data_IF_245329762530
#
_entry.id   IF_245329762530
#
_cell.length_a   1.000
_cell.length_b   1.000
_cell.length_c   1.000
_cell.angle_alpha   90.00
_cell.angle_beta   90.00
_cell.angle_gamma   90.00
#
_symmetry.space_group_name_H-M   'P 1'
#
loop_
_entity.id
_entity.type
_entity.pdbx_description
1 polymer ?
#
# COMPACT_ATOMS: atom_id res chain seq x y z
N UNK A 1 3.67 17.22 20.54
CA UNK A 1 4.38 15.51 21.00
C UNK A 1 5.06 15.62 19.17
N UNK A 2 6.44 15.18 19.16
CA UNK A 2 7.16 14.51 18.60
C UNK A 2 6.72 14.16 17.30
N UNK A 3 6.89 14.53 16.63
CA UNK A 3 6.12 13.74 14.70
C UNK A 3 7.35 12.77 14.77
N UNK A 4 6.64 11.35 14.52
CA UNK A 4 7.73 9.97 14.65
C UNK A 4 8.21 9.92 13.70
N UNK A 5 9.87 10.05 13.56
CA UNK A 5 10.44 10.04 11.58
C UNK A 5 10.57 8.74 11.20
N UNK A 6 9.13 9.29 10.20
CA UNK A 6 9.28 8.11 9.35
C UNK A 6 10.70 7.29 8.26
N UNK A 7 10.01 6.09 8.76
CA UNK A 7 11.80 4.80 8.50
C UNK A 7 11.05 4.56 6.84
N UNK A 8 12.14 5.16 5.87
CA UNK A 8 12.19 4.75 4.53
C UNK A 8 12.99 3.33 4.35
N UNK A 9 12.55 2.12 3.87
CA UNK A 9 13.77 1.43 2.95
C UNK A 9 13.72 1.25 1.78
N UNK A 10 14.91 1.23 0.96
CA UNK A 10 15.11 1.24 0.13
C UNK A 10 16.21 -0.37 -1.00
N UNK A 11 15.22 -1.12 -1.71
CA UNK A 11 16.08 -1.83 -2.31
C UNK A 11 16.57 -1.41 -3.88
N UNK A 12 17.78 -1.48 -4.48
CA UNK A 12 18.26 -1.06 -4.98
C UNK A 12 19.91 -1.86 -5.39
N UNK A 13 19.71 -2.17 -6.66
CA UNK A 13 21.15 -2.84 -6.76
C UNK A 13 22.23 -1.85 -7.09
N UNK A 14 21.94 -0.88 -7.93
CA UNK A 14 23.05 -0.06 -8.42
C UNK A 14 22.89 1.01 -7.25
N UNK A 15 23.87 1.11 -6.80
CA UNK A 15 25.16 1.79 -5.64
C UNK A 15 24.84 3.49 -5.86
N UNK A 16 24.66 4.27 -6.96
CA UNK A 16 24.96 5.25 -7.18
C UNK A 16 23.51 5.83 -6.87
N UNK A 17 22.64 5.14 -7.73
CA UNK A 17 21.03 5.59 -7.80
C UNK A 17 20.44 5.31 -6.33
N UNK A 18 21.27 4.16 -5.62
CA UNK A 18 20.68 3.56 -3.91
C UNK A 18 20.89 5.04 -3.07
N UNK A 19 21.90 5.53 -3.15
CA UNK A 19 23.40 6.42 -2.29
C UNK A 19 22.48 8.06 -2.44
N UNK A 20 22.26 7.70 -4.04
CA UNK A 20 21.61 9.46 -4.17
C UNK A 20 20.20 9.51 -3.62
N UNK A 21 19.17 8.51 -4.03
CA UNK A 21 17.87 8.76 -3.61
C UNK A 21 17.96 8.24 -1.82
N UNK A 22 18.88 7.99 -0.86
CA UNK A 22 19.18 7.92 0.20
C UNK A 22 19.37 9.54 0.59
N UNK A 23 20.02 9.66 0.12
CA UNK A 23 21.04 11.21 1.04
C UNK A 23 19.47 12.03 0.41
N UNK A 24 19.01 12.10 -0.76
CA UNK A 24 17.84 13.10 -0.65
C UNK A 24 16.41 12.86 0.13
N UNK A 25 16.14 11.36 0.31
CA UNK A 25 15.33 11.09 1.28
C UNK A 25 15.73 11.23 2.69
N UNK A 26 16.84 11.30 3.08
CA UNK A 26 17.13 11.39 4.59
C UNK A 26 17.47 12.74 4.45
N UNK A 27 17.64 13.84 3.72
CA UNK A 27 18.20 15.59 3.45
C UNK A 27 15.97 16.03 3.72
N UNK A 28 15.06 14.84 3.27
CA UNK A 28 13.78 15.50 3.34
C UNK A 28 13.22 15.19 4.43
N UNK A 29 13.92 14.43 5.62
CA UNK A 29 13.41 14.40 7.08
C UNK A 29 13.00 12.66 7.26
N UNK A 30 13.21 11.44 6.48
CA UNK A 30 13.18 10.29 6.55
C UNK A 30 14.36 9.95 6.94
N UNK A 31 14.16 8.62 8.09
CA UNK A 31 15.06 7.85 8.29
C UNK A 31 15.27 6.94 7.03
N UNK A 32 16.34 6.76 6.57
CA UNK A 32 16.14 6.20 5.12
C UNK A 32 17.80 4.55 5.36
N UNK A 33 17.40 3.69 5.47
CA UNK A 33 18.22 2.60 5.01
C UNK A 33 17.74 1.62 3.54
N UNK A 34 19.41 1.44 3.18
CA UNK A 34 19.41 1.11 1.40
C UNK A 34 19.92 -0.21 1.77
N UNK A 35 19.23 -1.20 0.84
CA UNK A 35 19.92 -2.50 0.74
C UNK A 35 19.84 -2.94 -0.87
N UNK A 36 21.18 -4.06 -1.29
CA UNK A 36 21.40 -4.38 -2.51
C UNK A 36 20.58 -5.21 -2.98
N UNK A 37 19.74 -6.21 -2.08
CA UNK A 37 19.14 -7.52 -2.46
C UNK A 37 18.14 -7.88 -1.65
N UNK A 38 17.99 -9.29 -1.78
CA UNK A 38 16.50 -9.24 -0.61
C UNK A 38 16.72 -10.05 0.59
N UNK A 39 17.90 -10.36 0.30
CA UNK A 39 18.56 -10.97 1.57
C UNK A 39 18.89 -9.98 2.52
N UNK A 40 19.11 -9.00 2.11
CA UNK A 40 20.01 -7.96 3.26
C UNK A 40 18.55 -7.36 3.37
N UNK A 41 17.66 -7.07 2.84
CA UNK A 41 15.97 -6.19 3.87
C UNK A 41 15.71 -7.45 4.15
N UNK A 42 15.48 -9.11 4.23
CA UNK A 42 15.17 -10.44 4.68
C UNK A 42 15.98 -9.61 6.63
N UNK A 43 17.46 -9.51 6.42
CA UNK A 43 17.69 -10.01 8.03
C UNK A 43 17.48 -8.03 8.64
N UNK A 44 17.03 -6.94 7.90
CA UNK A 44 16.61 -5.99 8.37
C UNK A 44 15.28 -6.05 8.48
N UNK A 45 14.58 -6.41 8.20
CA UNK A 45 13.25 -6.43 8.37
C UNK A 45 12.82 -7.91 9.89
N UNK A 46 13.98 -8.30 10.09
CA UNK A 46 13.64 -9.02 11.38
C UNK A 46 13.85 -8.45 12.89
N UNK A 47 14.88 -7.19 12.38
CA UNK A 47 14.83 -6.07 13.58
C UNK A 47 14.09 -4.91 13.90
N UNK A 48 13.80 -4.41 12.67
CA UNK A 48 12.83 -3.17 12.22
C UNK A 48 12.09 -3.60 11.18
N UNK A 49 10.72 -2.68 11.85
CA UNK A 49 9.38 -2.36 10.29
C UNK A 49 9.50 -1.40 10.43
N UNK A 50 9.93 -0.92 8.43
CA UNK A 50 10.04 0.16 8.22
C UNK A 50 8.73 0.99 8.13
N UNK A 51 8.45 2.00 7.69
CA UNK A 51 7.16 3.31 7.46
C UNK A 51 6.70 2.76 5.87
N UNK A 52 7.71 2.03 5.52
CA UNK A 52 7.84 2.48 3.36
C UNK A 52 8.75 1.55 3.38
N UNK A 53 8.69 0.60 1.91
CA UNK A 53 9.54 -0.06 1.17
C UNK A 53 9.20 0.65 -0.03
N UNK A 54 10.73 1.33 -0.77
CA UNK A 54 11.46 1.36 -2.00
C UNK A 54 11.43 -0.18 -2.78
N UNK A 55 10.48 -0.64 -3.63
CA UNK A 55 11.30 -1.66 -3.88
C UNK A 55 11.59 -1.59 -5.75
N UNK A 56 13.03 -1.81 -6.02
CA UNK A 56 13.04 -2.08 -7.70
C UNK A 56 12.46 -3.41 -7.69
N UNK A 57 11.67 -3.10 -9.45
CA UNK A 57 11.25 -5.07 -9.89
C UNK A 57 13.05 -5.58 -10.17
N UNK A 58 13.63 -5.30 -10.86
CA UNK A 58 15.07 -5.15 -12.07
C UNK A 58 16.44 -6.19 -10.63
N UNK A 59 16.02 -6.71 -9.76
CA UNK A 59 16.92 -6.95 -8.40
C UNK A 59 17.58 -8.33 -9.43
N UNK A 60 19.17 -8.58 -9.49
CA UNK A 60 19.73 -9.85 -9.64
C UNK A 60 19.66 -10.83 -8.19
N UNK A 61 19.43 -12.19 -8.88
CA UNK A 61 19.03 -13.00 -7.75
C UNK A 61 17.41 -13.24 -7.67
N UNK A 62 16.98 -12.18 -7.34
CA UNK A 62 15.34 -12.69 -7.47
C UNK A 62 14.58 -11.24 -7.54
N UNK A 63 13.53 -11.34 -8.64
CA UNK A 63 12.93 -9.98 -9.20
C UNK A 63 12.06 -9.45 -7.57
N UNK A 64 12.13 -8.59 -8.19
CA UNK A 64 11.28 -7.11 -6.97
C UNK A 64 9.78 -7.78 -6.80
N UNK A 65 9.20 -8.38 -7.93
CA UNK A 65 7.74 -8.94 -7.71
C UNK A 65 7.33 -10.09 -7.25
N UNK A 66 8.74 -11.13 -7.03
CA UNK A 66 8.44 -12.27 -6.22
C UNK A 66 8.91 -11.78 -4.86
N UNK A 67 9.65 -10.75 -4.71
CA UNK A 67 9.94 -10.48 -3.09
C UNK A 67 8.65 -9.38 -2.67
N UNK A 68 7.85 -9.11 -3.67
CA UNK A 68 6.49 -8.42 -3.39
C UNK A 68 5.62 -9.47 -2.85
N UNK A 69 5.46 -10.23 -3.81
CA UNK A 69 4.37 -11.80 -3.38
C UNK A 69 5.02 -12.42 -2.04
N UNK A 70 5.93 -12.33 -1.69
CA UNK A 70 6.61 -13.17 -0.65
C UNK A 70 6.16 -11.72 1.07
N UNK A 71 6.60 -10.66 0.76
CA UNK A 71 6.29 -9.66 1.82
C UNK A 71 4.56 -9.31 2.07
N UNK A 72 3.71 -9.68 0.89
CA UNK A 72 2.26 -9.33 1.26
C UNK A 72 1.21 -10.91 2.00
N UNK A 73 2.67 -12.16 1.61
CA UNK A 73 2.34 -13.10 2.68
C UNK A 73 2.39 -13.51 4.14
N UNK A 74 3.61 -12.64 4.33
CA UNK A 74 3.69 -12.38 5.84
C UNK A 74 3.32 -11.78 6.39
N UNK A 75 2.78 -11.94 7.91
CA UNK A 75 1.84 -11.87 8.16
C UNK A 75 2.47 -10.22 9.13
N UNK A 76 4.07 -10.50 9.73
CA UNK A 76 5.13 -8.84 10.03
C UNK A 76 5.27 -8.06 8.59
N UNK A 77 4.60 -8.44 7.74
CA UNK A 77 5.04 -7.41 6.53
C UNK A 77 3.84 -6.75 5.82
N UNK A 78 3.09 -7.62 5.45
CA UNK A 78 2.13 -7.36 4.51
C UNK A 78 1.06 -6.03 4.38
N UNK A 79 1.35 -5.20 5.81
CA UNK A 79 0.75 -4.26 5.94
C UNK A 79 1.68 -3.02 5.44
N UNK A 80 3.28 -3.29 5.26
CA UNK A 80 4.01 -2.17 5.19
C UNK A 80 3.83 -1.92 3.77
N UNK A 81 3.22 -0.46 3.22
CA UNK A 81 3.33 0.28 2.23
C UNK A 81 4.82 -0.83 1.27
N UNK A 82 4.33 -0.72 -0.09
CA UNK A 82 5.58 -0.68 -1.13
C UNK A 82 5.41 -0.05 -2.41
N UNK A 83 6.16 0.86 -2.15
CA UNK A 83 6.40 1.58 -3.88
C UNK A 83 7.10 0.45 -4.61
N UNK A 84 6.50 0.25 -6.12
CA UNK A 84 7.70 -0.53 -6.73
C UNK A 84 8.74 0.27 -7.90
N UNK A 85 9.90 0.55 -8.05
CA UNK A 85 10.81 1.53 -9.07
C UNK A 85 10.85 0.31 -10.33
N UNK A 86 10.14 0.40 -11.13
CA UNK A 86 10.15 -0.12 -12.81
C UNK A 86 10.95 0.72 -13.81
N UNK A 87 12.15 0.15 -14.45
CA UNK A 87 12.20 0.08 -15.73
C UNK A 87 11.39 0.12 -16.99
N UNK A 88 10.20 -0.82 -16.45
CA UNK A 88 9.01 -1.00 -17.80
C UNK A 88 7.97 -0.53 -17.56
N UNK A 89 7.98 -0.13 -19.13
CA UNK A 89 6.92 1.82 -19.21
C UNK A 89 5.33 0.51 -19.89
N UNK A 90 5.18 -0.32 -19.85
CA UNK A 90 4.29 -1.00 -20.54
C UNK A 90 2.84 -1.12 -19.10
N UNK A 91 2.05 -0.39 -19.75
CA UNK A 91 0.68 -0.49 -18.66
C UNK A 91 0.68 -1.84 -18.29
N UNK A 92 0.52 -3.08 -19.06
CA UNK A 92 0.44 -4.14 -18.65
C UNK A 92 1.20 -4.78 -17.45
N UNK A 93 2.79 -4.27 -17.60
CA UNK A 93 3.04 -4.33 -16.12
C UNK A 93 2.63 -3.60 -14.97
N UNK A 94 2.49 -2.20 -15.00
CA UNK A 94 1.90 -1.72 -13.79
C UNK A 94 0.42 -2.43 -13.39
N UNK A 95 -0.03 -2.79 -14.16
CA UNK A 95 -1.03 -3.82 -13.82
C UNK A 95 -1.32 -4.97 -13.01
N UNK A 96 -0.41 -5.88 -13.79
CA UNK A 96 -0.01 -7.06 -13.04
C UNK A 96 0.40 -6.77 -11.61
N UNK A 97 1.41 -5.97 -11.65
CA UNK A 97 2.10 -5.77 -10.09
C UNK A 97 1.12 -4.65 -9.05
N UNK A 98 0.30 -3.88 -9.22
CA UNK A 98 -1.36 -3.27 -8.38
C UNK A 98 -1.96 -4.40 -8.52
N UNK A 99 -2.38 -5.68 -8.93
CA UNK A 99 -2.96 -6.71 -8.99
C UNK A 99 -1.90 -7.74 -7.30
N UNK A 100 -1.27 -7.19 -8.01
CA UNK A 100 -0.08 -7.97 -7.01
C UNK A 100 0.28 -7.35 -5.50
N UNK A 101 -0.79 -6.41 -5.63
CA UNK A 101 -0.44 -5.42 -3.89
C UNK A 101 0.88 -4.67 -3.67
N UNK A 102 1.04 -4.12 -4.82
CA UNK A 102 1.96 -2.61 -4.68
C UNK A 102 0.88 -1.59 -4.42
N UNK A 103 1.55 -0.95 -3.78
CA UNK A 103 0.58 0.54 -3.17
C UNK A 103 1.20 1.80 -4.12
N UNK A 104 1.79 1.99 -5.10
CA UNK A 104 1.95 2.97 -6.33
C UNK A 104 3.54 2.37 -6.81
N UNK A 105 3.81 3.02 -8.26
CA UNK A 105 4.80 2.89 -8.94
C UNK A 105 5.60 3.78 -9.77
N UNK A 106 6.80 3.45 -9.33
CA UNK A 106 7.67 5.13 -10.18
C UNK A 106 8.89 4.61 -11.08
N UNK A 107 8.54 5.28 -12.07
CA UNK A 107 9.05 4.78 -13.60
C UNK A 107 10.34 5.38 -13.64
N UNK A 108 11.40 4.71 -13.90
CA UNK A 108 12.61 4.80 -13.79
C UNK A 108 13.30 5.55 -15.53
N UNK A 109 13.75 6.28 -15.75
CA UNK A 109 14.34 7.58 -14.64
C UNK A 109 13.53 8.29 -14.64
N UNK A 110 13.32 8.34 -12.79
CA UNK A 110 12.55 9.37 -11.92
C UNK A 110 13.57 10.30 -11.36
N UNK A 111 12.81 11.53 -11.11
CA UNK A 111 13.45 12.53 -10.13
C UNK A 111 12.97 12.33 -8.67
N UNK A 112 14.05 12.52 -7.78
CA UNK A 112 13.79 12.72 -6.40
C UNK A 112 12.70 12.99 -6.42
N UNK A 113 12.58 14.12 -6.06
CA UNK A 113 11.10 14.96 -5.56
C UNK A 113 10.05 14.37 -6.21
N UNK A 114 10.03 13.02 -7.36
CA UNK A 114 8.52 12.65 -7.74
C UNK A 114 8.82 11.73 -6.34
N UNK A 115 10.02 10.62 -6.46
CA UNK A 115 9.97 9.68 -5.43
C UNK A 115 9.51 10.09 -3.91
N UNK A 116 9.80 11.54 -3.65
CA UNK A 116 9.58 12.30 -2.36
C UNK A 116 8.14 12.27 -2.06
N UNK A 117 7.58 12.92 -2.83
CA UNK A 117 6.42 13.50 -3.31
C UNK A 117 5.15 12.39 -3.43
N UNK A 118 5.49 11.10 -3.38
CA UNK A 118 4.90 9.61 -3.94
C UNK A 118 5.17 9.03 -2.32
N UNK A 119 6.05 9.15 -1.85
CA UNK A 119 6.34 8.25 -0.17
C UNK A 119 5.54 9.65 0.27
N UNK A 120 5.40 10.64 0.46
CA UNK A 120 4.97 11.55 1.31
C UNK A 120 2.99 11.36 0.68
N UNK A 121 2.54 11.15 -0.18
CA UNK A 121 1.00 10.93 -0.48
C UNK A 121 1.22 9.36 0.16
N UNK A 122 1.65 8.45 0.00
CA UNK A 122 1.06 7.16 0.90
C UNK A 122 1.59 7.04 2.29
N UNK A 123 2.45 7.58 2.85
CA UNK A 123 2.75 7.85 3.96
C UNK A 123 1.63 8.39 4.53
N UNK A 124 1.20 9.56 3.99
CA UNK A 124 0.08 10.83 4.44
C UNK A 124 -1.66 9.64 5.28
N UNK A 125 -1.84 8.83 3.87
CA UNK A 125 -2.57 8.25 4.22
C UNK A 125 -2.77 6.96 4.92
N UNK A 126 -1.50 6.69 5.79
CA UNK A 126 -1.29 6.28 6.71
C UNK A 126 -1.24 6.95 8.39
N UNK A 127 -1.16 8.22 8.26
CA UNK A 127 -1.37 9.25 9.38
C UNK A 127 -2.86 9.59 8.90
N UNK A 128 -3.73 8.97 9.51
CA UNK A 128 -5.18 9.69 9.94
C UNK A 128 -4.73 9.35 11.77
N UNK A 129 -4.99 11.01 12.41
CA UNK A 129 -5.58 11.11 13.74
C UNK A 129 -6.55 9.83 14.19
N UNK A 130 -6.39 9.36 15.29
CA UNK A 130 -6.89 8.31 16.49
C UNK A 130 -8.48 8.58 16.37
N UNK A 131 -9.20 8.12 15.51
CA UNK A 131 -10.67 7.48 15.60
C UNK A 131 -10.88 6.14 15.10
N UNK A 132 -11.24 5.29 16.20
CA UNK A 132 -12.17 4.39 15.36
C UNK A 132 -13.19 4.70 14.75
N UNK A 133 -13.39 3.83 13.45
CA UNK A 133 -14.48 3.92 13.08
C UNK A 133 -15.63 2.87 12.68
N UNK A 134 -16.76 2.52 13.15
CA UNK A 134 -17.49 1.73 13.18
C UNK A 134 -19.10 1.07 12.96
N UNK A 135 -19.14 0.09 12.06
CA UNK A 135 -20.06 -0.15 11.42
C UNK A 135 -20.51 -1.59 11.66
N UNK A 136 -21.76 -1.60 12.35
CA UNK A 136 -22.13 -3.04 12.69
C UNK A 136 -20.60 -3.68 13.42
N UNK A 137 -20.86 -4.52 13.17
CA UNK A 137 -19.45 -6.10 13.38
C UNK A 137 -18.47 -5.22 13.09
N UNK A 138 -17.94 -4.61 12.18
CA UNK A 138 -16.58 -4.04 11.54
C UNK A 138 -16.08 -2.86 12.24
N UNK A 139 -15.32 -3.23 12.97
CA UNK A 139 -14.38 -1.78 13.82
C UNK A 139 -12.72 -1.79 13.18
N UNK A 140 -12.32 -0.40 12.90
CA UNK A 140 -11.23 0.16 12.50
C UNK A 140 -10.66 1.26 12.57
N UNK A 141 -9.79 0.60 13.65
CA UNK A 141 -8.37 1.86 13.95
C UNK A 141 -7.55 2.55 13.24
N UNK A 142 -7.80 3.69 12.52
CA UNK A 142 -7.16 4.25 11.55
C UNK A 142 -5.19 4.48 12.45
N UNK A 143 -5.15 4.92 13.51
CA UNK A 143 -3.68 5.35 13.80
C UNK A 143 -2.54 3.80 14.03
N UNK A 144 -3.68 2.71 14.28
CA UNK A 144 -2.98 1.12 14.45
C UNK A 144 -3.17 0.58 13.38
N UNK A 145 -3.82 1.11 12.31
CA UNK A 145 -3.99 -0.10 11.00
C UNK A 145 -4.57 -0.96 11.06
N UNK A 146 -5.50 -1.19 11.97
CA UNK A 146 -6.00 -2.66 12.36
C UNK A 146 -7.61 -2.61 12.55
N UNK A 147 -7.99 -3.99 11.84
CA UNK A 147 -9.26 -4.20 11.48
C UNK A 147 -9.84 -5.22 12.33
N UNK A 148 -10.90 -5.46 13.15
CA UNK A 148 -11.66 -6.48 13.32
C UNK A 148 -13.27 -6.64 13.21
N UNK A 149 -13.24 -7.72 12.86
CA UNK A 149 -14.79 -8.52 12.10
C UNK A 149 -15.68 -9.35 13.58
N UNK A 150 -16.42 -9.01 14.25
CA UNK A 150 -16.85 -9.79 15.71
C UNK A 150 -15.59 -10.24 16.89
N UNK A 151 -14.59 -9.01 17.00
CA UNK A 151 -13.66 -9.09 17.96
C UNK A 151 -12.54 -9.84 17.19
N UNK A 152 -12.21 -10.68 16.45
CA UNK A 152 -11.05 -11.45 15.29
C UNK A 152 -10.30 -10.14 14.62
N UNK A 153 -9.60 -10.01 15.50
CA UNK A 153 -8.24 -9.03 13.70
C UNK A 153 -8.02 -9.54 12.10
N UNK A 154 -8.25 -8.83 11.47
CA UNK A 154 -8.19 -9.14 10.24
C UNK A 154 -7.30 -8.83 9.55
N UNK A 155 -6.57 -9.58 8.63
CA UNK A 155 -5.55 -9.21 7.93
C UNK A 155 -5.85 -8.61 7.06
N UNK A 156 -5.64 -6.83 6.67
CA UNK A 156 -5.15 -6.32 5.62
C UNK A 156 -4.50 -6.28 4.49
N UNK A 157 -4.29 -6.08 3.52
CA UNK A 157 -3.16 -5.71 2.42
C UNK A 157 -3.38 -4.14 3.10
N UNK A 158 -2.47 -3.12 2.64
CA UNK A 158 -2.14 -1.92 2.54
C UNK A 158 -3.54 -0.86 1.59
N UNK A 159 -3.88 -1.91 0.18
CA UNK A 159 -5.06 -1.20 -0.60
C UNK A 159 -6.28 -1.57 -0.05
N UNK A 160 -6.55 -2.98 0.57
CA UNK A 160 -7.79 -3.62 1.49
C UNK A 160 -7.86 -2.40 2.57
N UNK A 161 -7.04 -1.91 3.50
CA UNK A 161 -7.26 -1.33 4.31
C UNK A 161 -8.04 0.28 4.02
N UNK A 162 -7.21 0.74 2.97
CA UNK A 162 -7.44 2.14 2.29
C UNK A 162 -9.03 1.95 2.05
N UNK A 163 -9.05 0.78 1.07
CA UNK A 163 -10.60 0.63 0.41
C UNK A 163 -11.37 0.56 1.65
N UNK A 164 -11.09 -0.05 2.42
CA UNK A 164 -12.03 -0.37 3.34
C UNK A 164 -12.62 1.24 4.63
N UNK A 165 -11.44 1.56 4.89
CA UNK A 165 -11.25 3.04 5.55
C UNK A 165 -12.25 3.83 4.58
N UNK A 166 -12.25 4.22 3.41
CA UNK A 166 -12.61 5.14 2.34
C UNK A 166 -14.18 4.85 2.60
N UNK A 167 -14.21 3.72 2.54
CA UNK A 167 -16.12 2.71 2.39
C UNK A 167 -16.74 3.66 3.61
N UNK A 168 -16.10 3.05 4.57
CA UNK A 168 -16.18 2.99 6.15
C UNK A 168 -16.64 4.69 6.61
N UNK A 169 -15.75 5.65 6.12
CA UNK A 169 -15.97 7.21 6.57
C UNK A 169 -17.00 7.96 5.47
N UNK A 170 -17.00 7.08 4.40
CA UNK A 170 -18.68 7.71 3.63
C UNK A 170 -19.65 7.24 3.93
N UNK A 171 -20.23 6.36 5.25
CA UNK A 171 -21.09 5.55 6.05
C UNK A 171 -22.65 5.59 5.17
N UNK A 172 -22.45 4.45 4.38
CA UNK A 172 -23.81 4.47 3.79
C UNK A 172 -23.82 5.25 2.21
N UNK A 173 -22.85 6.11 2.01
CA UNK A 173 -23.21 6.73 0.63
C UNK A 173 -22.76 5.84 -0.76
N UNK A 174 -23.01 5.75 -2.03
CA UNK A 174 -22.73 4.71 -3.13
C UNK A 174 -21.41 5.57 -3.91
N UNK A 175 -20.57 4.95 -3.29
CA UNK A 175 -19.00 5.56 -4.23
C UNK A 175 -18.79 4.58 -5.38
N UNK A 176 -18.64 5.58 -6.28
CA UNK A 176 -18.30 5.03 -7.65
C UNK A 176 -17.01 4.30 -7.79
N UNK A 177 -16.93 3.22 -8.65
CA UNK A 177 -15.56 2.26 -9.40
C UNK A 177 -13.96 3.39 -9.11
N UNK A 178 -14.90 4.44 -9.99
CA UNK A 178 -13.83 5.39 -10.81
C UNK A 178 -13.49 6.38 -9.45
N UNK A 179 -14.47 6.78 -8.45
CA UNK A 179 -14.03 7.51 -6.84
C UNK A 179 -13.17 5.97 -6.09
N UNK A 180 -13.57 5.32 -6.13
CA UNK A 180 -12.86 4.30 -4.88
C UNK A 180 -11.43 3.95 -5.53
N UNK A 181 -11.35 3.90 -7.16
CA UNK A 181 -10.09 3.78 -8.04
C UNK A 181 -9.32 4.66 -7.42
N UNK A 182 -9.41 5.75 -7.64
CA UNK A 182 -8.73 7.52 -7.74
C UNK A 182 -8.60 7.55 -6.29
N UNK A 183 -9.15 7.67 -5.37
CA UNK A 183 -9.01 7.45 -3.95
C UNK A 183 -7.51 6.67 -3.53
N UNK A 184 -8.27 5.86 -3.32
CA UNK A 184 -7.21 4.61 -3.33
C UNK A 184 -5.92 4.59 -3.89
N UNK A 185 -6.07 4.57 -5.18
CA UNK A 185 -4.88 4.40 -6.19
C UNK A 185 -4.11 5.48 -6.80
N UNK A 186 -4.97 6.60 -7.14
CA UNK A 186 -4.29 7.99 -7.28
C UNK A 186 -5.09 8.32 -8.91
N UNK A 187 -5.08 9.16 -9.01
CA UNK A 187 -5.63 9.99 -10.20
C UNK A 187 -4.84 9.64 -11.24
N UNK A 188 -3.45 9.15 -11.38
CA UNK A 188 -2.81 8.74 -12.71
C UNK A 188 -3.06 7.40 -12.70
N UNK A 189 -4.13 6.87 -11.99
CA UNK A 189 -3.79 5.64 -11.77
C UNK A 189 -4.34 5.00 -13.25
N UNK A 190 -3.73 4.21 -14.69
CA UNK A 190 -4.06 3.82 -15.57
C UNK A 190 -5.15 2.35 -15.59
N UNK A 191 -5.44 2.16 -14.52
CA UNK A 191 -5.85 0.30 -14.36
C UNK A 191 -7.48 0.71 -14.42
N UNK A 192 -7.97 -0.23 -14.75
CA UNK A 192 -9.22 -0.92 -15.01
C UNK A 192 -10.32 -0.94 -13.98
N UNK A 193 -11.18 -0.02 -13.73
CA UNK A 193 -12.21 -0.48 -12.49
C UNK A 193 -12.71 -1.94 -11.72
N UNK A 194 -11.65 -2.38 -12.67
CA UNK A 194 -11.77 -4.51 -12.43
C UNK A 194 -10.80 -4.67 -10.94
N UNK A 195 -10.07 -3.73 -10.94
CA UNK A 195 -9.20 -3.45 -9.54
C UNK A 195 -9.85 -3.55 -8.75
N UNK A 196 -10.86 -2.62 -8.61
CA UNK A 196 -11.53 -2.61 -7.60
C UNK A 196 -12.68 -3.59 -7.25
N UNK A 197 -13.41 -3.88 -7.85
CA UNK A 197 -13.74 -5.03 -8.03
C UNK A 197 -13.04 -6.75 -7.27
N UNK A 198 -11.84 -6.90 -7.54
CA UNK A 198 -11.28 -8.12 -7.21
C UNK A 198 -10.89 -7.33 -5.32
N UNK A 199 -10.28 -6.27 -5.03
CA UNK A 199 -10.02 -5.81 -3.68
C UNK A 199 -11.65 -5.93 -2.88
N UNK A 200 -12.69 -5.22 -3.62
CA UNK A 200 -13.72 -5.90 -2.80
C UNK A 200 -14.25 -7.07 -2.67
N UNK A 201 -14.03 -8.07 -3.43
CA UNK A 201 -14.22 -9.48 -3.40
C UNK A 201 -13.21 -10.25 -2.29
N UNK A 202 -11.57 -9.79 -2.34
CA UNK A 202 -10.94 -10.41 -1.25
C UNK A 202 -11.26 -10.16 0.32
N UNK A 203 -12.05 -8.01 0.41
CA UNK A 203 -12.20 -7.97 1.44
C UNK A 203 -13.61 -8.82 2.36
N UNK A 204 -14.48 -8.80 1.22
CA UNK A 204 -15.89 -9.70 1.63
C UNK A 204 -15.18 -11.13 2.32
N UNK A 205 -14.27 -11.78 1.67
CA UNK A 205 -13.84 -13.27 2.08
C UNK A 205 -12.90 -12.90 3.70
N UNK A 206 -12.16 -11.76 2.98
CA UNK A 206 -11.43 -11.76 4.94
C UNK A 206 -12.54 -11.09 5.89
N UNK A 207 -13.51 -10.49 5.76
CA UNK A 207 -14.42 -9.78 6.88
C UNK A 207 -15.15 -10.88 6.93
N UNK A 208 -15.43 -12.28 6.34
CA UNK A 208 -16.61 -13.33 6.38
C UNK A 208 -17.87 -13.01 6.46
N UNK A 209 -18.95 -13.24 7.14
CA UNK A 209 -19.97 -12.59 7.45
C UNK A 209 -20.02 -11.12 7.74
N UNK A 210 -18.97 -11.05 8.27
CA UNK A 210 -19.36 -9.38 8.31
C UNK A 210 -19.51 -8.31 6.74
N UNK A 211 -18.53 -9.03 5.76
CA UNK A 211 -17.99 -8.98 4.58
C UNK A 211 -19.50 -8.49 3.57
N UNK A 212 -20.69 -9.30 4.16
CA UNK A 212 -22.26 -8.79 3.60
C UNK A 212 -22.34 -7.34 3.33
N UNK A 213 -21.86 -6.41 4.70
CA UNK A 213 -22.46 -5.20 4.80
C UNK A 213 -21.45 -3.83 3.54
N UNK A 214 -20.70 -5.21 2.88
CA UNK A 214 -20.51 -4.19 1.88
C UNK A 214 -21.41 -4.44 0.55
N UNK A 215 -22.31 -3.90 0.65
CA UNK A 215 -23.24 -3.98 -0.76
C UNK A 215 -23.03 -3.60 -2.00
N UNK A 216 -23.02 -4.01 -3.43
CA UNK A 216 -23.18 -3.92 -4.67
C UNK A 216 -24.05 -2.97 -5.05
N UNK A 217 -23.84 -1.91 -5.57
CA UNK A 217 -25.01 -1.10 -6.71
C UNK A 217 -24.46 -0.98 -7.65
N UNK A 218 -25.56 -1.99 -8.66
CA UNK A 218 -25.15 -2.95 -9.99
C UNK A 218 -25.23 -1.59 -10.80
N UNK A 219 -24.19 -1.43 -11.78
CA UNK A 219 -23.49 -0.50 -13.09
C UNK A 219 -23.30 1.12 -12.10
N UNK A 220 -23.22 1.00 -11.23
CA UNK A 220 -22.55 2.03 -9.99
C UNK A 220 -21.49 2.06 -9.48
N UNK A 221 -21.20 0.99 -7.93
CA UNK A 221 -20.01 1.05 -7.43
C UNK A 221 -20.66 0.07 -6.16
N UNK A 222 -19.89 0.61 -5.23
CA UNK A 222 -19.96 0.12 -3.85
C UNK A 222 -20.36 1.12 -2.62
N UNK A 223 -20.92 0.49 -1.49
CA UNK A 223 -21.35 1.16 -0.45
C UNK A 223 -21.04 0.23 0.72
N UNK A 224 -20.81 0.26 2.20
CA UNK A 224 -20.96 0.10 3.17
C UNK A 224 -22.23 0.63 4.01
N UNK A 225 -22.67 -0.71 4.99
CA UNK A 225 -24.09 -0.37 5.62
C UNK A 225 -24.36 -1.23 6.98
#
# INVERSE_FOLDING_TARGET
>A
MGKKTQSVFMVEDDDNIREMTLYALNSSGFKCEGFADADSLRAALEIQTPSLILLDIMLPKEDGISILKRLRQAEKTKAIPIIMLTAKTSEMDRIKGLDLGADDYISKPFSVLEAIARIKAVLRRCESEGDEIKIGEISLHKDRRVVFAREKEIALTFKEFELLKYMMSANGVVLTRDMLLERVWGFDYLGESRTVDMHIKSLRQKLGEAGARIATVRNVGYKIE
#
